data_IF_364011842411
#
_entry.id   IF_364011842411
#
_cell.length_a   1.000
_cell.length_b   1.000
_cell.length_c   1.000
_cell.angle_alpha   90.00
_cell.angle_beta   90.00
_cell.angle_gamma   90.00
#
_symmetry.space_group_name_H-M   'P 1'
#
loop_
_entity.id
_entity.type
_entity.pdbx_description
1 polymer ?
#
# COMPACT_ATOMS: atom_id res chain seq x y z
N UNK A 1 -10.74 -27.33 48.01
CA UNK A 1 -11.12 -26.47 46.79
C UNK A 1 -10.86 -25.36 46.36
N UNK A 2 -10.77 -24.71 46.76
CA UNK A 2 -10.18 -23.01 46.90
C UNK A 2 -9.05 -22.85 45.52
N UNK A 3 -7.79 -23.55 45.93
CA UNK A 3 -7.21 -23.63 45.08
C UNK A 3 -6.66 -23.87 44.10
N UNK A 4 -7.19 -24.96 43.64
CA UNK A 4 -7.61 -25.84 42.26
C UNK A 4 -8.35 -24.80 41.02
N UNK A 5 -9.36 -23.91 42.19
CA UNK A 5 -10.12 -22.96 41.58
C UNK A 5 -9.19 -22.11 40.66
N UNK A 6 -8.52 -21.61 41.68
CA UNK A 6 -7.58 -20.47 41.35
C UNK A 6 -6.87 -20.26 40.34
N UNK A 7 -5.73 -21.71 40.45
CA UNK A 7 -4.69 -22.05 39.42
C UNK A 7 -5.56 -22.21 38.04
N UNK A 8 -6.95 -22.68 37.98
CA UNK A 8 -7.13 -22.79 36.46
C UNK A 8 -7.61 -21.37 35.63
N UNK A 9 -8.36 -20.32 36.93
CA UNK A 9 -8.53 -19.23 36.32
C UNK A 9 -7.73 -18.22 35.81
N UNK A 10 -6.12 -18.58 36.78
CA UNK A 10 -4.98 -18.17 36.18
C UNK A 10 -4.56 -18.25 34.65
N UNK A 11 -4.22 -20.06 34.69
CA UNK A 11 -3.96 -20.20 33.33
C UNK A 11 -5.17 -20.17 31.99
N UNK A 12 -6.20 -19.90 32.70
CA UNK A 12 -7.49 -19.14 31.48
C UNK A 12 -7.07 -17.85 31.00
N UNK A 13 -7.01 -16.99 32.14
CA UNK A 13 -6.17 -15.46 31.55
C UNK A 13 -4.83 -15.60 31.28
N UNK A 14 -4.03 -16.78 31.40
CA UNK A 14 -2.72 -16.54 30.53
C UNK A 14 -3.18 -16.64 29.05
N UNK A 15 -3.57 -17.71 29.08
CA UNK A 15 -4.41 -17.88 27.49
C UNK A 15 -5.07 -17.08 26.70
N UNK A 16 -5.94 -16.75 27.19
CA UNK A 16 -6.60 -15.89 26.48
C UNK A 16 -5.77 -14.63 26.25
N UNK A 17 -4.51 -13.91 27.15
CA UNK A 17 -4.21 -12.58 27.25
C UNK A 17 -2.95 -13.52 25.26
N UNK A 18 -2.45 -14.23 26.27
CA UNK A 18 -1.19 -15.27 24.86
C UNK A 18 -1.99 -15.00 23.56
N UNK A 19 -3.51 -15.51 23.17
CA UNK A 19 -3.94 -15.50 22.06
C UNK A 19 -4.83 -14.12 21.54
N UNK A 20 -4.65 -13.28 22.54
CA UNK A 20 -5.02 -11.94 21.81
C UNK A 20 -3.56 -11.43 21.14
N UNK A 21 -2.32 -11.51 22.00
CA UNK A 21 -0.96 -10.57 21.74
C UNK A 21 -0.48 -11.76 20.36
N UNK A 22 -1.01 -13.11 20.26
CA UNK A 22 -0.47 -13.61 18.64
C UNK A 22 -1.57 -13.08 17.90
N UNK A 23 -2.88 -12.87 17.99
CA UNK A 23 -3.95 -12.29 17.14
C UNK A 23 -3.76 -11.06 16.46
N UNK A 24 -2.93 -9.89 17.10
CA UNK A 24 -2.57 -9.08 17.07
C UNK A 24 -1.28 -8.66 16.22
N UNK A 25 -0.31 -10.08 16.75
CA UNK A 25 0.95 -10.09 15.58
C UNK A 25 0.28 -10.24 14.27
N UNK A 26 -0.69 -11.17 13.81
CA UNK A 26 -0.97 -12.07 12.87
C UNK A 26 -2.09 -10.74 11.84
N UNK A 27 -2.96 -10.18 12.58
CA UNK A 27 -3.37 -9.31 12.26
C UNK A 27 -2.17 -7.55 11.50
N UNK A 28 -1.37 -7.49 12.47
CA UNK A 28 -0.29 -6.70 11.77
C UNK A 28 0.24 -7.17 10.82
N UNK A 29 0.89 -8.26 10.58
CA UNK A 29 1.53 -9.20 9.59
C UNK A 29 0.55 -9.28 8.20
N UNK A 30 -0.46 -9.68 8.55
CA UNK A 30 -1.76 -9.41 7.15
C UNK A 30 -1.67 -7.82 6.53
N UNK A 31 -1.90 -6.97 7.46
CA UNK A 31 -1.86 -5.40 6.78
C UNK A 31 -0.97 -5.10 6.34
N UNK A 32 0.13 -5.25 6.75
CA UNK A 32 1.64 -5.45 6.13
C UNK A 32 1.91 -5.89 4.89
N UNK A 33 1.48 -7.37 4.90
CA UNK A 33 1.53 -7.51 3.47
C UNK A 33 0.15 -7.46 2.45
N UNK A 34 -1.03 -6.95 2.95
CA UNK A 34 -1.64 -6.68 2.19
C UNK A 34 -1.49 -5.01 1.32
N UNK A 35 -0.84 -4.08 2.28
CA UNK A 35 -0.36 -3.33 1.90
C UNK A 35 1.00 -3.13 1.36
N UNK A 36 1.65 -4.18 0.79
CA UNK A 36 2.72 -4.65 -0.16
C UNK A 36 2.25 -5.51 -1.56
N UNK A 37 1.00 -5.92 -1.69
CA UNK A 37 0.49 -6.50 -2.43
C UNK A 37 -0.30 -5.42 -3.54
N UNK A 38 -1.07 -4.93 -2.84
CA UNK A 38 -1.50 -3.33 -3.60
C UNK A 38 -0.80 -2.49 -4.12
N UNK A 39 0.74 -2.66 -3.22
CA UNK A 39 1.85 -1.45 -4.42
C UNK A 39 2.51 -2.29 -5.42
N UNK A 40 2.52 -3.52 -4.98
CA UNK A 40 3.07 -4.17 -6.18
C UNK A 40 2.15 -4.19 -7.45
N UNK A 41 0.93 -4.62 -7.06
CA UNK A 41 -0.45 -4.41 -8.08
C UNK A 41 0.04 -2.70 -8.76
N UNK A 42 -0.05 -2.21 -8.04
CA UNK A 42 0.03 -0.56 -8.73
C UNK A 42 0.75 -0.19 -9.69
N UNK A 43 2.10 -0.96 -9.19
CA UNK A 43 3.46 -0.83 -9.69
C UNK A 43 3.32 -1.60 -10.96
N UNK A 44 2.80 -3.04 -11.05
CA UNK A 44 2.37 -3.76 -12.62
C UNK A 44 1.52 -2.87 -13.63
N UNK A 45 0.29 -2.07 -12.75
CA UNK A 45 -0.63 -1.50 -13.94
C UNK A 45 0.29 -0.40 -14.48
N UNK A 46 0.99 0.46 -13.59
CA UNK A 46 1.87 1.57 -13.34
C UNK A 46 3.20 0.76 -15.36
N UNK A 47 3.69 0.13 -15.17
CA UNK A 47 4.77 -0.72 -16.00
C UNK A 47 3.75 -0.86 -17.70
N UNK A 48 2.83 -1.65 -17.19
CA UNK A 48 1.70 -2.29 -18.48
C UNK A 48 0.68 -0.84 -19.09
N UNK A 49 0.79 0.35 -18.35
CA UNK A 49 0.35 1.39 -18.92
C UNK A 49 0.51 2.20 -20.45
N UNK A 50 2.03 1.15 -20.56
CA UNK A 50 2.53 1.67 -22.08
C UNK A 50 3.21 3.28 -21.76
N UNK A 51 3.49 3.77 -20.67
CA UNK A 51 4.27 4.64 -20.70
C UNK A 51 5.89 4.50 -21.12
N UNK A 52 5.98 4.77 -22.14
CA UNK A 52 7.43 4.76 -22.55
C UNK A 52 8.68 5.48 -21.57
N UNK A 53 8.70 4.60 -20.58
CA UNK A 53 10.02 4.97 -19.47
C UNK A 53 11.11 5.55 -19.87
N UNK A 54 11.64 5.44 -20.93
CA UNK A 54 12.57 5.75 -21.77
C UNK A 54 12.94 7.16 -22.39
N UNK A 55 12.11 7.91 -22.39
CA UNK A 55 12.22 8.83 -23.07
C UNK A 55 12.29 10.40 -21.61
N UNK A 56 13.36 10.81 -21.65
CA UNK A 56 14.10 11.73 -20.75
C UNK A 56 14.54 10.72 -20.03
N UNK A 57 15.67 12.14 -19.22
CA UNK A 57 16.28 12.18 -17.77
C UNK A 57 16.10 11.45 -16.40
N UNK A 58 15.02 10.87 -16.62
CA UNK A 58 14.34 10.08 -15.40
C UNK A 58 14.07 8.87 -15.58
N UNK A 59 15.62 8.09 -14.77
CA UNK A 59 15.20 6.56 -15.27
C UNK A 59 13.99 5.71 -14.89
N UNK A 60 13.28 5.19 -15.74
CA UNK A 60 11.84 4.64 -15.54
C UNK A 60 11.66 3.78 -14.88
N UNK A 61 12.62 3.13 -13.99
CA UNK A 61 12.77 2.28 -12.39
C UNK A 61 12.48 2.99 -11.25
N UNK A 62 13.19 4.22 -11.37
CA UNK A 62 12.60 5.40 -10.39
C UNK A 62 11.21 5.80 -10.31
N UNK A 63 10.86 6.11 -11.41
CA UNK A 63 9.39 6.21 -11.27
C UNK A 63 7.94 5.47 -10.81
N UNK A 64 8.40 4.15 -11.06
CA UNK A 64 7.81 2.79 -10.09
C UNK A 64 8.33 3.17 -8.49
N UNK A 65 8.72 3.55 -7.98
CA UNK A 65 9.67 3.49 -6.83
C UNK A 65 8.74 4.62 -6.36
N UNK A 66 8.03 5.71 -6.56
CA UNK A 66 6.97 6.34 -6.38
C UNK A 66 5.83 5.90 -5.68
N UNK A 67 5.34 5.08 -5.95
CA UNK A 67 4.59 3.97 -5.54
C UNK A 67 4.71 3.26 -4.53
N UNK A 68 4.62 3.74 -2.81
CA UNK A 68 4.98 3.35 -1.83
C UNK A 68 3.86 3.00 -1.03
N UNK A 69 4.57 2.41 0.19
CA UNK A 69 3.79 1.88 1.52
C UNK A 69 4.48 2.91 2.92
N UNK A 70 3.34 2.85 3.61
CA UNK A 70 3.97 3.81 4.71
C UNK A 70 4.73 2.70 5.91
N UNK A 71 4.47 3.22 6.86
CA UNK A 71 4.40 2.27 8.06
C UNK A 71 3.49 1.85 8.66
N UNK A 72 3.20 0.67 8.99
CA UNK A 72 2.18 0.25 9.90
C UNK A 72 1.58 0.81 11.01
N UNK A 73 0.84 1.66 11.36
CA UNK A 73 0.53 1.87 12.77
C UNK A 73 -0.73 1.51 13.51
N UNK A 74 -1.17 1.74 14.67
CA UNK A 74 -1.71 1.61 15.20
C UNK A 74 -2.67 2.23 15.61
N UNK A 75 -4.63 2.10 15.43
CA UNK A 75 -5.26 2.99 15.47
C UNK A 75 -6.22 2.55 16.06
N UNK A 76 -6.77 2.40 17.81
CA UNK A 76 -7.42 2.16 18.71
C UNK A 76 -7.49 0.14 18.38
N UNK A 77 -8.14 -0.18 18.22
CA UNK A 77 -8.12 -1.56 18.22
C UNK A 77 -7.86 -2.31 16.72
N UNK A 78 -7.52 -1.42 15.87
CA UNK A 78 -6.87 -2.12 14.43
C UNK A 78 -5.63 -1.22 13.84
N UNK A 79 -5.22 -2.23 12.90
CA UNK A 79 -3.83 -1.86 11.90
C UNK A 79 -4.18 -1.14 10.98
N UNK A 80 -3.48 -0.30 10.74
CA UNK A 80 -3.44 0.92 9.22
C UNK A 80 -2.10 0.84 8.58
N UNK A 81 -1.97 0.60 6.82
CA UNK A 81 -1.13 0.79 6.46
C UNK A 81 -1.09 2.16 5.12
N UNK A 82 -0.65 2.77 5.06
CA UNK A 82 -1.26 3.46 3.87
C UNK A 82 -0.67 3.43 2.36
N UNK A 83 -0.56 2.65 1.31
CA UNK A 83 -0.55 2.75 0.14
C UNK A 83 -0.63 4.02 -1.01
N UNK A 84 0.09 5.00 -1.29
CA UNK A 84 0.27 5.85 -1.58
C UNK A 84 1.20 6.58 -2.83
N UNK A 85 0.81 7.00 -4.03
CA UNK A 85 1.48 8.41 -4.74
C UNK A 85 2.32 8.70 -4.25
N UNK A 86 3.85 8.61 -4.42
CA UNK A 86 4.78 10.38 -3.94
C UNK A 86 4.76 10.85 -4.89
N UNK A 87 4.00 12.46 -4.78
CA UNK A 87 4.12 13.30 -5.78
C UNK A 87 4.86 14.90 -5.56
N UNK A 88 6.35 13.81 -4.35
CA UNK A 88 6.43 15.47 -3.72
C UNK A 88 7.71 15.99 -4.92
N UNK A 89 7.65 17.02 -5.10
CA UNK A 89 8.24 17.93 -6.20
C UNK A 89 9.92 18.20 -5.84
N UNK A 90 10.02 18.41 -4.58
CA UNK A 90 11.25 18.35 -4.29
C UNK A 90 12.30 17.55 -4.54
N UNK A 91 12.07 16.36 -4.36
CA UNK A 91 12.81 15.39 -5.57
C UNK A 91 12.54 15.08 -7.07
N UNK A 92 13.00 16.51 -8.11
CA UNK A 92 12.97 16.96 -9.48
C UNK A 92 14.06 15.25 -10.13
N UNK A 93 14.94 15.04 -9.69
CA UNK A 93 15.75 14.15 -10.68
C UNK A 93 14.91 12.66 -10.78
N UNK A 94 13.99 12.46 -9.62
CA UNK A 94 13.20 11.06 -9.68
C UNK A 94 11.52 11.06 -10.39
N UNK A 95 11.63 12.30 -11.32
CA UNK A 95 9.83 12.69 -11.74
C UNK A 95 8.71 11.51 -11.31
N UNK A 96 8.85 11.79 -9.89
CA UNK A 96 7.69 10.89 -9.04
C UNK A 96 6.19 12.34 -8.68
N UNK A 97 6.65 13.46 -9.21
CA UNK A 97 5.89 14.33 -9.49
C UNK A 97 4.93 13.80 -10.60
N UNK A 98 5.37 13.47 -11.38
CA UNK A 98 4.58 12.94 -12.52
C UNK A 98 3.69 11.80 -12.36
N UNK A 99 3.65 11.13 -11.39
CA UNK A 99 2.44 9.85 -11.15
C UNK A 99 1.32 10.29 -10.93
N UNK A 100 1.24 11.38 -9.78
CA UNK A 100 -0.04 12.31 -10.12
C UNK A 100 -0.96 12.32 -11.39
N UNK A 101 -0.33 13.35 -12.18
CA UNK A 101 -0.68 13.46 -13.84
C UNK A 101 -0.59 12.12 -14.19
N UNK A 102 0.00 11.04 -14.28
CA UNK A 102 -0.16 9.92 -14.78
C UNK A 102 -1.20 9.22 -14.96
N UNK A 103 -1.95 8.91 -13.38
CA UNK A 103 -3.03 8.91 -12.69
C UNK A 103 -4.25 9.24 -13.30
N UNK A 104 -4.47 10.64 -13.05
CA UNK A 104 -5.41 11.24 -12.94
C UNK A 104 -5.75 12.05 -14.43
N UNK A 105 -4.37 12.42 -15.44
CA UNK A 105 -4.73 12.96 -16.16
C UNK A 105 -4.06 14.58 -16.10
N UNK A 106 -4.43 15.34 -16.42
CA UNK A 106 -3.96 16.56 -16.60
C UNK A 106 -5.06 17.46 -17.71
N UNK A 107 -5.59 18.42 -17.45
CA UNK A 107 -6.18 19.85 -18.29
C UNK A 107 -4.91 19.84 -19.41
N UNK A 108 -5.17 20.30 -20.62
CA UNK A 108 -4.41 21.40 -21.53
C UNK A 108 -3.70 21.68 -20.79
N UNK A 109 -1.57 22.06 -21.55
CA UNK A 109 -1.08 22.54 -20.01
C UNK A 109 -0.29 23.85 -21.50
N UNK A 110 0.02 25.03 -20.57
CA UNK A 110 0.57 25.95 -21.81
C UNK A 110 1.94 26.59 -21.18
N UNK A 111 3.12 26.44 -22.28
CA UNK A 111 3.98 27.01 -21.29
C UNK A 111 4.21 28.48 -21.20
N UNK A 112 3.81 29.05 -19.99
CA UNK A 112 4.11 30.49 -20.52
C UNK A 112 5.42 31.58 -20.60
N UNK A 113 6.70 31.04 -20.67
CA UNK A 113 7.83 31.39 -21.26
C UNK A 113 7.68 30.93 -23.13
N UNK A 114 6.92 30.98 -23.57
CA UNK A 114 6.46 30.66 -24.98
C UNK A 114 5.16 31.27 -25.52
N UNK A 115 4.65 31.95 -25.21
CA UNK A 115 3.94 32.92 -25.71
C UNK A 115 2.36 31.93 -25.37
N UNK A 116 2.18 31.20 -24.70
CA UNK A 116 0.92 30.26 -24.28
C UNK A 116 1.37 28.94 -25.38
N UNK A 117 2.48 28.81 -25.73
CA UNK A 117 2.20 28.10 -26.14
C UNK A 117 1.34 26.29 -26.17
N UNK A 118 0.53 25.74 -26.14
CA UNK A 118 -0.14 24.48 -26.04
C UNK A 118 0.56 23.42 -25.77
N UNK A 119 1.24 22.81 -24.80
CA UNK A 119 2.15 21.53 -24.60
C UNK A 119 1.37 20.18 -24.32
N UNK A 120 -0.09 20.00 -25.01
CA UNK A 120 -1.01 19.13 -24.77
C UNK A 120 -1.60 18.71 -23.19
N UNK A 121 -2.24 18.06 -23.13
CA UNK A 121 -2.97 17.19 -22.17
C UNK A 121 -2.12 15.73 -21.59
N UNK A 122 -1.84 15.92 -20.83
CA UNK A 122 -1.76 13.65 -19.95
C UNK A 122 -3.12 13.16 -20.09
N UNK A 123 -3.12 12.07 -21.28
CA UNK A 123 -4.24 10.95 -20.63
C UNK A 123 -4.54 10.64 -19.35
N UNK A 124 -4.80 9.94 -18.93
CA UNK A 124 -4.83 9.62 -17.36
C UNK A 124 -5.14 7.84 -17.75
N UNK A 125 -3.99 7.20 -17.21
CA UNK A 125 -3.65 5.90 -17.24
C UNK A 125 -4.81 4.84 -16.17
N UNK A 126 -5.41 5.70 -14.61
CA UNK A 126 -5.73 5.28 -13.97
C UNK A 126 -5.20 3.93 -13.37
N UNK A 127 -3.53 4.06 -13.24
CA UNK A 127 -2.98 2.88 -12.74
C UNK A 127 -3.27 2.73 -11.53
N UNK A 128 -3.17 3.35 -10.23
CA UNK A 128 -3.42 3.42 -9.37
C UNK A 128 -4.73 3.24 -8.42
N UNK A 129 -5.54 3.93 -9.60
CA UNK A 129 -7.23 4.08 -8.95
C UNK A 129 -7.42 2.28 -9.44
N UNK A 130 -7.13 1.84 -10.47
CA UNK A 130 -7.88 0.57 -10.95
C UNK A 130 -6.75 -0.32 -10.50
N UNK A 131 -5.81 -0.55 -9.35
CA UNK A 131 -5.13 -1.29 -8.25
C UNK A 131 -5.93 -1.35 -7.56
N UNK A 132 -6.47 0.06 -7.21
CA UNK A 132 -6.98 0.04 -5.92
C UNK A 132 -8.68 -0.72 -5.90
N UNK A 133 -9.08 -0.26 -6.96
CA UNK A 133 -10.73 -0.58 -7.10
C UNK A 133 -10.95 -2.56 -7.31
N UNK A 134 -9.12 -2.90 -7.72
CA UNK A 134 -9.42 -4.51 -8.36
C UNK A 134 -8.70 -4.91 -7.09
N UNK A 135 -8.70 -4.63 -6.16
CA UNK A 135 -7.93 -5.33 -4.68
C UNK A 135 -8.48 -5.82 -3.80
N UNK A 136 -9.13 -6.73 -4.02
CA UNK A 136 -9.52 -7.78 -2.68
C UNK A 136 -8.85 -7.53 -1.82
N UNK A 137 -9.31 -6.90 -0.73
CA UNK A 137 -8.73 -6.58 0.35
C UNK A 137 -9.49 -7.73 1.48
N UNK A 138 -10.41 -7.65 1.53
CA UNK A 138 -10.67 -8.42 2.94
C UNK A 138 -10.44 -10.07 2.25
N UNK A 139 -10.67 -10.81 1.10
CA UNK A 139 -10.26 -12.48 0.71
C UNK A 139 -8.20 -11.93 1.47
N UNK A 140 -7.73 -11.53 0.33
CA UNK A 140 -6.34 -11.62 0.82
C UNK A 140 -5.96 -11.58 2.47
N UNK A 141 -6.52 -10.39 3.13
CA UNK A 141 -6.34 -10.39 4.38
C UNK A 141 -6.75 -11.51 5.05
N UNK A 142 -7.69 -12.38 4.87
CA UNK A 142 -8.35 -13.53 5.25
C UNK A 142 -7.84 -14.41 5.28
N UNK A 143 -6.84 -14.72 3.91
CA UNK A 143 -6.16 -15.77 3.45
C UNK A 143 -4.60 -15.82 4.33
N UNK A 144 -4.43 -14.58 4.68
CA UNK A 144 -2.90 -14.13 5.26
C UNK A 144 -3.56 -14.41 6.69
N UNK A 145 -4.47 -13.32 7.41
CA UNK A 145 -4.63 -14.35 8.76
C UNK A 145 -5.10 -15.70 8.80
N UNK A 146 -5.50 -16.83 8.53
CA UNK A 146 -5.56 -18.17 8.61
C UNK A 146 -4.64 -18.35 8.72
N UNK A 147 -3.46 -18.22 7.43
CA UNK A 147 -2.26 -18.83 7.27
C UNK A 147 -1.23 -18.30 8.48
N UNK A 148 -1.37 -17.20 9.58
CA UNK A 148 -0.60 -16.71 10.02
C UNK A 148 -1.16 -17.50 11.48
N UNK A 149 -1.98 -17.91 11.65
CA UNK A 149 -3.11 -18.43 12.93
C UNK A 149 -2.89 -19.56 12.88
N UNK A 150 -3.05 -20.56 11.75
CA UNK A 150 -2.77 -21.83 11.74
C UNK A 150 -1.58 -22.51 12.01
N UNK A 151 -0.24 -21.40 12.04
CA UNK A 151 0.97 -21.75 12.32
C UNK A 151 1.18 -21.78 14.37
N UNK A 152 -0.14 -21.26 14.88
CA UNK A 152 0.03 -21.41 16.32
C UNK A 152 -0.72 -22.60 16.65
N UNK A 153 -1.17 -23.33 16.16
CA UNK A 153 -1.66 -24.55 16.47
C UNK A 153 -0.80 -26.62 16.48
N UNK A 154 0.59 -25.78 15.75
CA UNK A 154 2.06 -26.50 15.92
C UNK A 154 2.40 -26.28 17.17
#
# INVERSE_FOLDING_TARGET
>A
MNLAIKVIKNTAKQFVSELQKESKKASRKAIGRCGLLLRNQARRNLKSSGIKITDSHYLGDKLVHGVRTGRIYRQENSFKRNVRITTNRRNKKSGWFRLGWLNSGTNERFQKKKKNKSVGKITARNFYTNAVASFKFKEKYDEIMNKELSKLKK
#
